data_IF_612986669582
#
_entry.id   IF_612986669582
#
_cell.length_a   1.000
_cell.length_b   1.000
_cell.length_c   1.000
_cell.angle_alpha   90.00
_cell.angle_beta   90.00
_cell.angle_gamma   90.00
#
_symmetry.space_group_name_H-M   'P 1'
#
loop_
_entity.id
_entity.type
_entity.pdbx_description
1 polymer ?
#
# COMPACT_ATOMS: atom_id res chain seq x y z
N UNK A 1 40.42 54.35 -37.49
CA UNK A 1 41.95 54.06 -38.22
C UNK A 1 42.21 53.20 -36.72
N UNK A 2 42.39 51.90 -36.44
CA UNK A 2 42.93 50.87 -37.45
C UNK A 2 41.92 49.59 -37.61
N UNK A 3 41.62 48.64 -38.77
CA UNK A 3 41.28 47.55 -38.12
C UNK A 3 42.10 46.79 -38.64
N UNK A 4 42.32 45.37 -37.99
CA UNK A 4 42.74 44.06 -38.57
C UNK A 4 42.83 42.86 -37.63
N UNK A 5 42.01 42.46 -37.70
CA UNK A 5 41.57 40.80 -39.06
C UNK A 5 42.13 39.62 -38.51
N UNK A 6 41.78 38.24 -38.27
CA UNK A 6 42.20 37.07 -38.47
C UNK A 6 42.47 36.47 -37.49
N UNK A 7 42.09 35.21 -36.63
CA UNK A 7 41.87 33.70 -37.40
C UNK A 7 41.78 32.64 -36.83
N UNK A 8 40.17 31.95 -36.93
CA UNK A 8 40.07 30.42 -36.69
C UNK A 8 40.68 29.42 -36.36
N UNK A 9 40.76 28.46 -35.15
CA UNK A 9 40.24 27.28 -35.15
C UNK A 9 40.08 26.19 -33.62
N UNK A 10 39.05 25.53 -33.88
CA UNK A 10 39.14 24.97 -32.73
C UNK A 10 40.17 23.79 -32.43
N UNK A 11 40.56 23.31 -30.73
CA UNK A 11 41.16 23.23 -30.40
C UNK A 11 40.14 21.89 -29.23
N UNK A 12 39.61 20.57 -29.95
CA UNK A 12 39.11 19.34 -29.60
C UNK A 12 39.59 18.71 -27.92
N UNK A 13 38.84 19.01 -27.03
CA UNK A 13 39.14 19.40 -25.55
C UNK A 13 37.84 18.09 -25.06
N UNK A 14 37.84 16.76 -25.28
CA UNK A 14 37.63 15.68 -24.77
C UNK A 14 37.82 15.81 -23.34
N UNK A 15 36.62 16.45 -22.67
CA UNK A 15 36.71 16.04 -20.81
C UNK A 15 34.99 15.40 -21.03
N UNK A 16 35.60 14.48 -20.93
CA UNK A 16 35.06 13.33 -20.00
C UNK A 16 33.84 13.54 -19.32
N UNK A 17 32.83 12.45 -19.74
CA UNK A 17 31.54 12.50 -18.93
C UNK A 17 31.69 11.57 -17.73
N UNK A 18 31.69 12.80 -16.38
CA UNK A 18 31.62 12.45 -15.32
C UNK A 18 29.87 11.64 -14.81
N UNK A 19 29.84 10.28 -14.97
CA UNK A 19 29.20 9.74 -14.03
C UNK A 19 28.83 9.98 -12.85
N UNK A 20 27.50 10.98 -13.05
CA UNK A 20 26.85 10.63 -11.85
C UNK A 20 26.03 10.02 -11.57
N UNK A 21 26.07 8.20 -11.16
CA UNK A 21 25.56 7.41 -10.79
C UNK A 21 24.89 7.96 -9.28
N UNK A 22 24.42 8.47 -8.86
CA UNK A 22 23.91 8.95 -7.28
C UNK A 22 22.47 8.83 -7.57
N UNK A 23 21.72 7.06 -7.43
CA UNK A 23 21.29 6.59 -5.90
C UNK A 23 20.29 6.40 -5.41
N UNK A 24 19.57 5.57 -5.93
CA UNK A 24 18.30 5.22 -5.92
C UNK A 24 18.73 4.59 -4.40
N UNK A 25 18.92 5.49 -3.43
CA UNK A 25 18.70 5.13 -1.97
C UNK A 25 17.87 4.41 -1.44
N UNK A 26 17.27 3.29 -1.79
CA UNK A 26 16.42 2.22 -1.00
C UNK A 26 16.75 3.11 0.24
N UNK A 27 16.03 3.68 0.93
CA UNK A 27 15.94 3.79 2.24
C UNK A 27 15.03 2.61 2.60
N UNK A 28 15.69 1.14 3.36
CA UNK A 28 15.33 0.83 4.32
C UNK A 28 14.70 1.61 5.76
N UNK A 29 13.35 1.99 5.26
CA UNK A 29 12.51 2.47 6.48
C UNK A 29 12.70 1.75 7.58
N UNK A 30 13.14 2.59 9.02
CA UNK A 30 12.98 2.72 10.13
C UNK A 30 11.55 2.15 10.37
N UNK A 31 11.40 1.20 11.53
CA UNK A 31 10.24 0.35 12.18
C UNK A 31 9.56 1.97 12.59
N UNK A 32 8.95 2.60 12.05
CA UNK A 32 8.22 3.96 12.74
C UNK A 32 6.98 3.49 13.39
N UNK A 33 6.86 3.36 14.14
CA UNK A 33 5.39 3.85 15.18
C UNK A 33 4.83 4.69 14.62
N UNK A 34 3.76 3.64 13.61
CA UNK A 34 3.30 4.73 12.67
C UNK A 34 1.61 4.96 13.70
N UNK A 35 1.77 6.46 13.29
CA UNK A 35 -0.05 7.54 14.03
C UNK A 35 -1.12 7.47 13.21
N UNK A 36 -0.75 6.81 12.02
CA UNK A 36 -1.72 6.94 11.26
C UNK A 36 -3.06 5.82 11.64
N UNK A 37 -3.85 6.71 11.71
CA UNK A 37 -5.47 6.00 12.48
C UNK A 37 -6.09 4.75 11.47
N UNK A 38 -5.86 5.39 10.04
CA UNK A 38 -6.21 3.90 9.26
C UNK A 38 -5.64 2.97 8.91
N UNK A 39 -3.88 3.14 9.54
CA UNK A 39 -3.19 1.61 9.58
C UNK A 39 -3.57 1.09 10.66
N UNK A 40 -3.53 1.73 11.90
CA UNK A 40 -3.87 0.91 13.00
C UNK A 40 -5.43 0.29 13.02
N UNK A 41 -5.85 0.59 12.80
CA UNK A 41 -7.45 0.12 12.32
C UNK A 41 -7.44 -0.91 11.28
N UNK A 42 -6.63 -1.13 9.78
CA UNK A 42 -6.20 -1.93 9.10
C UNK A 42 -5.06 -3.30 9.97
N UNK A 43 -3.99 -2.72 10.74
CA UNK A 43 -3.20 -3.66 12.06
C UNK A 43 -4.53 -4.66 12.43
N UNK A 44 -5.09 -3.65 13.16
CA UNK A 44 -6.42 -4.32 14.32
C UNK A 44 -7.01 -5.65 13.53
N UNK A 45 -7.73 -5.10 12.50
CA UNK A 45 -8.82 -5.79 11.89
C UNK A 45 -8.14 -7.07 10.89
N UNK A 46 -6.71 -6.95 10.73
CA UNK A 46 -5.87 -8.35 10.11
C UNK A 46 -5.86 -9.33 11.16
N UNK A 47 -5.41 -8.56 12.79
CA UNK A 47 -4.87 -8.97 13.75
C UNK A 47 -6.51 -10.16 14.18
N UNK A 48 -7.45 -9.52 13.63
CA UNK A 48 -9.09 -9.97 14.19
C UNK A 48 -9.17 -11.11 13.00
N UNK A 49 -8.79 -10.99 12.10
CA UNK A 49 -9.20 -11.68 10.88
C UNK A 49 -8.40 -13.12 11.34
N UNK A 50 -6.97 -13.12 11.24
CA UNK A 50 -6.08 -14.60 11.48
C UNK A 50 -6.72 -15.44 12.88
N UNK A 51 -7.80 -14.64 13.94
CA UNK A 51 -7.92 -15.65 14.78
C UNK A 51 -9.11 -16.76 14.49
N UNK A 52 -9.90 -16.23 13.51
CA UNK A 52 -11.37 -16.87 12.70
C UNK A 52 -11.27 -16.89 11.85
N UNK A 53 -10.87 -16.31 10.59
CA UNK A 53 -10.95 -16.52 9.04
C UNK A 53 -12.49 -16.22 8.80
N UNK A 54 -13.31 -14.82 9.03
CA UNK A 54 -14.61 -14.82 9.56
C UNK A 54 -15.34 -14.97 7.56
N UNK A 55 -16.20 -15.69 7.37
CA UNK A 55 -16.94 -15.24 6.10
C UNK A 55 -18.34 -14.35 6.39
N UNK A 56 -18.59 -13.81 7.51
CA UNK A 56 -19.57 -12.33 7.09
C UNK A 56 -19.34 -11.60 8.25
N UNK A 57 -19.63 -10.75 7.95
CA UNK A 57 -19.69 -9.66 9.30
C UNK A 57 -19.93 -9.82 10.51
N UNK A 58 -20.84 -10.49 10.35
CA UNK A 58 -21.78 -11.04 12.05
C UNK A 58 -20.18 -12.12 12.76
N UNK A 59 -19.60 -12.69 11.64
CA UNK A 59 -18.62 -13.51 12.51
C UNK A 59 -17.64 -12.57 12.81
N UNK A 60 -17.25 -11.62 11.99
CA UNK A 60 -16.08 -10.63 11.75
C UNK A 60 -16.42 -10.04 13.58
N UNK A 61 -17.70 -9.55 13.53
CA UNK A 61 -18.20 -8.77 14.71
C UNK A 61 -17.85 -9.75 16.12
N UNK A 62 -18.70 -10.80 15.88
CA UNK A 62 -18.10 -11.75 16.69
C UNK A 62 -16.49 -12.01 17.65
N UNK A 63 -16.03 -12.32 16.36
CA UNK A 63 -14.82 -11.39 17.16
C UNK A 63 -14.00 -10.52 17.59
N UNK A 64 -14.44 -9.46 17.22
CA UNK A 64 -14.06 -7.85 17.34
C UNK A 64 -14.90 -8.06 18.98
N UNK A 65 -16.25 -8.81 19.40
CA UNK A 65 -16.34 -8.57 20.39
C UNK A 65 -15.23 -9.24 21.61
N UNK A 66 -14.96 -10.43 21.19
CA UNK A 66 -13.52 -11.69 21.56
C UNK A 66 -12.22 -10.99 21.93
N UNK A 67 -12.24 -9.69 21.02
CA UNK A 67 -10.96 -8.99 21.36
C UNK A 67 -10.78 -7.87 21.97
N UNK A 68 -12.29 -7.66 22.42
CA UNK A 68 -12.33 -6.26 23.00
C UNK A 68 -12.39 -4.97 22.03
N UNK A 69 -12.24 -5.45 20.70
CA UNK A 69 -12.25 -4.52 20.23
C UNK A 69 -13.78 -3.82 19.48
N UNK A 70 -13.62 -2.28 19.49
CA UNK A 70 -14.28 -1.64 18.77
C UNK A 70 -15.06 -1.66 17.49
N UNK A 71 -16.63 -1.50 17.37
CA UNK A 71 -16.93 -1.92 15.89
C UNK A 71 -16.38 -0.44 14.91
N UNK A 72 -16.09 0.21 15.33
CA UNK A 72 -16.13 1.84 14.67
C UNK A 72 -14.23 1.44 14.19
N UNK A 73 -13.72 0.26 14.57
CA UNK A 73 -12.45 -0.04 13.44
C UNK A 73 -13.07 -0.53 12.10
N UNK A 74 -14.22 -0.77 11.40
CA UNK A 74 -14.81 -0.56 10.53
C UNK A 74 -14.49 -0.28 9.71
N UNK A 75 -14.79 1.56 10.18
CA UNK A 75 -14.37 2.40 9.54
C UNK A 75 -13.66 3.35 9.20
N UNK A 76 -13.52 3.46 7.59
CA UNK A 76 -12.18 4.28 8.03
C UNK A 76 -11.82 5.43 8.47
N UNK A 77 -10.67 5.98 9.50
CA UNK A 77 -10.46 6.97 9.63
C UNK A 77 -10.22 8.05 8.49
N UNK A 78 -9.73 7.27 7.12
CA UNK A 78 -9.36 8.69 6.35
C UNK A 78 -10.47 8.86 5.39
N UNK A 79 -11.56 7.73 4.78
CA UNK A 79 -12.30 8.30 3.99
C UNK A 79 -13.45 8.15 4.87
N UNK A 80 -14.05 7.96 5.83
CA UNK A 80 -15.28 7.85 6.86
C UNK A 80 -16.06 7.22 6.03
N UNK A 81 -15.93 5.98 5.41
CA UNK A 81 -16.62 4.87 5.17
C UNK A 81 -16.32 3.46 5.63
N UNK A 82 -17.00 2.65 5.78
CA UNK A 82 -16.97 1.44 6.26
C UNK A 82 -16.12 1.02 4.97
N UNK A 83 -15.05 -0.08 5.81
CA UNK A 83 -14.14 -0.80 5.09
C UNK A 83 -14.52 -1.95 4.03
N UNK A 84 -14.28 -2.15 3.05
CA UNK A 84 -14.37 -3.41 1.88
C UNK A 84 -13.81 -4.06 2.82
N UNK A 85 -14.69 -5.35 3.10
CA UNK A 85 -13.73 -6.41 3.99
C UNK A 85 -14.16 -7.65 2.62
N UNK A 86 -12.96 -8.35 2.38
CA UNK A 86 -12.74 -9.79 1.52
C UNK A 86 -12.99 -10.55 2.18
N UNK A 87 -14.05 -11.28 2.41
CA UNK A 87 -14.23 -12.66 3.36
C UNK A 87 -13.96 -13.86 2.94
N UNK A 88 -13.77 -15.00 3.96
CA UNK A 88 -13.00 -16.79 3.38
C UNK A 88 -12.06 -15.99 3.19
N UNK A 89 -10.92 -15.29 3.37
CA UNK A 89 -9.32 -15.60 3.10
C UNK A 89 -8.47 -15.73 4.08
N UNK A 90 -8.47 -17.47 3.78
CA UNK A 90 -7.65 -18.13 4.31
C UNK A 90 -6.06 -17.71 4.30
N UNK A 91 -5.09 -17.01 5.46
CA UNK A 91 -3.92 -16.39 5.71
C UNK A 91 -3.17 -17.06 6.71
N UNK A 92 -3.73 -18.37 6.61
CA UNK A 92 -2.28 -19.27 7.60
C UNK A 92 -1.46 -20.34 6.75
N UNK A 93 -0.61 -20.32 6.96
CA UNK A 93 0.38 -21.37 6.11
C UNK A 93 0.54 -20.68 4.84
N UNK A 94 0.28 -19.47 4.84
CA UNK A 94 0.83 -18.66 2.99
C UNK A 94 2.22 -18.79 3.26
N UNK A 95 3.07 -19.43 2.44
CA UNK A 95 4.39 -19.04 2.05
C UNK A 95 4.42 -17.72 1.01
N UNK A 96 3.77 -17.27 0.38
CA UNK A 96 4.05 -15.96 -0.22
C UNK A 96 4.26 -14.48 0.65
N UNK A 97 4.39 -13.68 -0.33
CA UNK A 97 4.93 -12.32 0.60
C UNK A 97 4.94 -10.94 0.06
N UNK A 98 4.43 -9.95 0.38
CA UNK A 98 4.94 -8.61 -0.65
C UNK A 98 3.68 -8.84 -1.32
N UNK A 99 3.78 -8.22 -2.60
CA UNK A 99 2.31 -7.97 -3.68
C UNK A 99 1.82 -9.34 -3.52
N UNK A 100 2.19 -10.61 -3.35
CA UNK A 100 1.84 -11.84 -3.53
C UNK A 100 0.45 -12.35 -2.94
N UNK A 101 0.40 -11.19 -1.24
CA UNK A 101 -0.72 -11.68 -0.39
C UNK A 101 -1.76 -11.23 -0.80
N UNK A 102 -3.00 -11.89 -0.45
CA UNK A 102 -4.04 -11.65 -1.10
C UNK A 102 -4.42 -10.17 0.01
N UNK A 103 -5.52 -9.35 -1.18
CA UNK A 103 -6.44 -8.36 -0.40
C UNK A 103 -7.84 -8.74 0.76
N UNK A 104 -7.44 -8.19 2.08
CA UNK A 104 -8.52 -8.89 2.38
C UNK A 104 -9.46 -7.59 3.60
N UNK A 105 -8.46 -6.54 2.90
CA UNK A 105 -9.95 -5.41 3.40
C UNK A 105 -9.08 -4.17 2.27
N UNK A 106 -9.64 -3.56 2.40
CA UNK A 106 -9.60 -2.05 1.27
C UNK A 106 -10.39 -0.46 1.95
N UNK A 107 -10.24 0.27 1.69
CA UNK A 107 -10.99 1.87 1.74
C UNK A 107 -12.11 1.70 0.77
N UNK A 108 -13.09 2.19 0.86
CA UNK A 108 -14.32 2.10 -0.39
C UNK A 108 -13.96 2.92 -1.41
N UNK A 109 -13.67 4.28 -0.92
CA UNK A 109 -13.31 5.85 -1.62
C UNK A 109 -12.10 6.00 -1.99
N UNK A 110 -11.31 5.90 -0.83
CA UNK A 110 -10.42 6.70 -0.75
C UNK A 110 -10.14 7.86 -0.32
N UNK A 111 -8.45 8.08 -0.81
CA UNK A 111 -8.39 9.89 -0.85
C UNK A 111 -6.97 9.75 -1.46
N UNK A 112 -6.99 11.41 -2.35
CA UNK A 112 -5.93 11.72 -3.10
C UNK A 112 -5.99 10.82 -4.02
N UNK A 113 -6.81 9.85 -4.78
CA UNK A 113 -6.76 8.79 -5.37
C UNK A 113 -5.78 7.63 -5.32
N UNK A 114 -6.05 7.31 -3.92
CA UNK A 114 -5.53 6.14 -3.53
C UNK A 114 -5.70 5.43 -2.43
N UNK A 115 -6.27 3.87 -1.73
CA UNK A 115 -6.78 3.62 -1.19
C UNK A 115 -6.21 2.90 0.12
N UNK A 116 -6.15 2.70 1.35
CA UNK A 116 -5.94 2.00 2.12
C UNK A 116 -6.02 0.83 1.83
N UNK A 117 -5.29 -0.42 1.48
CA UNK A 117 -5.53 -1.81 2.03
C UNK A 117 -4.61 -2.96 2.45
N UNK A 118 -5.30 -3.89 3.28
CA UNK A 118 -4.62 -4.66 3.81
C UNK A 118 -4.36 -5.91 3.15
N UNK A 119 -3.44 -6.00 2.85
CA UNK A 119 -2.61 -7.17 2.45
C UNK A 119 -2.04 -8.00 3.46
N UNK A 120 -2.89 -9.70 3.22
CA UNK A 120 -2.31 -10.80 4.42
C UNK A 120 -3.03 -10.18 5.66
N UNK A 121 -1.89 -10.37 6.74
CA UNK A 121 -2.21 -10.06 8.24
C UNK A 121 -2.23 -8.82 8.62
N UNK A 122 -1.18 -7.96 8.69
CA UNK A 122 -0.96 -6.40 8.55
C UNK A 122 0.07 -5.75 7.87
N UNK A 123 0.19 -5.89 6.45
CA UNK A 123 0.75 -5.66 5.33
C UNK A 123 -0.03 -4.38 5.10
N UNK A 124 -0.61 -2.98 5.98
CA UNK A 124 -1.29 -2.06 5.03
C UNK A 124 0.00 -1.02 3.77
N UNK A 125 -0.85 -1.22 2.58
CA UNK A 125 -0.37 -0.42 1.89
C UNK A 125 -1.37 0.63 1.16
N UNK A 126 -1.03 1.82 0.65
CA UNK A 126 -1.48 2.55 -0.56
C UNK A 126 -2.01 2.26 -2.02
N UNK A 127 -3.09 2.06 -2.62
CA UNK A 127 -3.38 1.58 -3.54
C UNK A 127 -3.81 2.22 -4.21
N UNK A 128 -4.14 2.86 -5.23
CA UNK A 128 -4.18 3.32 -6.76
C UNK A 128 -5.88 2.55 -7.27
N UNK A 129 -6.80 2.79 -7.71
CA UNK A 129 -7.78 1.82 -8.19
C UNK A 129 -7.40 0.58 -9.28
N UNK A 130 -6.12 1.22 -10.00
CA UNK A 130 -5.89 0.27 -11.12
C UNK A 130 -4.91 -0.88 -10.21
N UNK A 131 -4.08 -0.44 -9.13
CA UNK A 131 -2.97 -1.62 -8.58
C UNK A 131 -4.18 -2.10 -7.32
N UNK A 132 -5.26 -1.51 -7.13
CA UNK A 132 -6.57 -2.53 -6.51
C UNK A 132 -6.87 -3.70 -7.53
N UNK A 133 -7.13 -3.02 -8.49
CA UNK A 133 -8.46 -4.46 -9.69
C UNK A 133 -6.93 -5.30 -9.87
N UNK A 134 -5.72 -5.12 -9.86
CA UNK A 134 -4.55 -5.79 -10.31
C UNK A 134 -4.08 -6.96 -9.01
N UNK A 135 -4.18 -6.34 -8.05
CA UNK A 135 -3.78 -6.87 -6.80
C UNK A 135 -4.43 -8.80 -6.81
N UNK A 136 -4.15 -9.49 -5.72
CA UNK A 136 -4.43 -10.63 -4.97
C UNK A 136 -6.01 -10.59 -4.64
N UNK A 137 -6.45 -11.23 -5.18
CA UNK A 137 -8.31 -11.40 -4.65
C UNK A 137 -8.12 -13.27 -4.77
N UNK A 138 -9.45 -13.53 -3.36
CA UNK A 138 -9.94 -15.17 -3.87
C UNK A 138 -10.33 -15.32 -5.27
N UNK A 139 -10.78 -16.26 -5.96
CA UNK A 139 -11.33 -16.64 -7.02
C UNK A 139 -12.84 -16.43 -6.79
N UNK A 140 -13.37 -15.74 -7.86
CA UNK A 140 -14.47 -14.89 -8.09
C UNK A 140 -15.10 -13.93 -7.51
N UNK A 141 -13.84 -13.40 -6.87
CA UNK A 141 -14.34 -12.16 -5.87
C UNK A 141 -15.09 -11.13 -7.09
N UNK A 142 -16.26 -10.42 -6.59
CA UNK A 142 -16.14 -9.27 -7.25
C UNK A 142 -16.39 -7.99 -7.22
N UNK A 143 -15.68 -6.63 -7.47
CA UNK A 143 -15.54 -5.20 -6.85
C UNK A 143 -16.89 -4.79 -7.09
N UNK A 144 -17.48 -3.82 -5.42
CA UNK A 144 -18.17 -3.49 -5.73
C UNK A 144 -18.83 -2.21 -6.44
N UNK A 145 -17.90 -1.97 -7.25
CA UNK A 145 -17.89 -0.32 -8.05
C UNK A 145 -17.27 -1.00 -9.64
#
# INVERSE_FOLDING_TARGET
>A
MFFLKSNINPIFMSILPIVMLAGCGSEDKPSTITTDPTIIALDKLGGAYIRGTPKTKAELLSIFKSCNHPKELLISPSDGQEFIIVYSVELKGLKVTGAQLPIVAFEKTGKDGKRYALRGMNTVVQLTEAELKSSVFPEGYKFPF
#
